data_IF_388037981217
#
_entry.id   IF_388037981217
#
_cell.length_a   1.000
_cell.length_b   1.000
_cell.length_c   1.000
_cell.angle_alpha   90.00
_cell.angle_beta   90.00
_cell.angle_gamma   90.00
#
_symmetry.space_group_name_H-M   'P 1'
#
loop_
_entity.id
_entity.type
_entity.pdbx_description
1 polymer ?
#
# COMPACT_ATOMS: atom_id res chain seq x y z
N UNK A 1 6.86 18.97 -5.26
CA UNK A 1 6.40 17.19 -5.22
C UNK A 1 4.93 17.42 -5.34
N UNK A 2 4.99 16.24 -5.79
CA UNK A 2 3.49 16.01 -6.48
C UNK A 2 3.11 14.71 -5.86
N UNK A 3 2.20 14.70 -5.21
CA UNK A 3 2.13 13.10 -4.33
C UNK A 3 0.56 12.57 -5.26
N UNK A 4 0.56 11.33 -5.42
CA UNK A 4 -0.07 10.45 -6.60
C UNK A 4 -1.01 9.55 -4.93
N UNK A 5 -2.01 10.02 -4.89
CA UNK A 5 -3.29 9.26 -4.30
C UNK A 5 -4.10 8.58 -5.45
N UNK A 6 -4.48 6.92 -5.25
CA UNK A 6 -4.90 6.32 -5.47
C UNK A 6 -6.08 5.26 -4.82
N UNK A 7 -7.40 5.46 -5.35
CA UNK A 7 -8.07 4.14 -4.62
C UNK A 7 -8.30 3.08 -5.40
N UNK A 8 -8.31 2.10 -4.66
CA UNK A 8 -8.44 0.42 -5.12
C UNK A 8 -9.68 0.47 -5.74
N UNK A 9 -10.44 -0.21 -6.26
CA UNK A 9 -11.42 -1.23 -6.38
C UNK A 9 -11.77 -1.73 -5.45
N UNK A 10 -13.21 -1.05 -4.99
CA UNK A 10 -13.85 -1.71 -3.94
C UNK A 10 -14.78 -2.68 -4.25
N UNK A 11 -14.82 -3.84 -3.14
CA UNK A 11 -15.36 -5.12 -3.61
C UNK A 11 -16.21 -5.57 -2.25
N UNK A 12 -17.27 -6.17 -1.95
CA UNK A 12 -18.21 -6.41 -1.13
C UNK A 12 -17.84 -7.06 0.10
N UNK A 13 -17.52 -6.38 1.04
CA UNK A 13 -17.12 -7.54 2.15
C UNK A 13 -15.68 -7.20 2.19
N UNK A 14 -15.04 -6.01 1.85
CA UNK A 14 -13.64 -6.16 1.47
C UNK A 14 -13.30 -4.64 1.99
N UNK A 15 -12.48 -4.53 2.68
CA UNK A 15 -11.76 -2.47 3.21
C UNK A 15 -11.78 -1.47 1.91
N UNK A 16 -11.94 -0.83 2.03
CA UNK A 16 -11.37 0.38 0.95
C UNK A 16 -9.88 0.71 1.56
N UNK A 17 -9.32 0.76 0.35
CA UNK A 17 -7.79 0.72 0.60
C UNK A 17 -6.99 2.12 -0.28
N UNK A 18 -6.36 2.97 -0.01
CA UNK A 18 -6.29 4.01 -0.97
C UNK A 18 -4.48 4.17 -0.31
N UNK A 19 -3.56 4.24 -1.39
CA UNK A 19 -2.84 4.09 -1.93
C UNK A 19 -2.07 5.49 -2.33
N UNK A 20 -1.30 6.49 -1.26
CA UNK A 20 -0.59 7.52 -1.60
C UNK A 20 0.92 7.12 -2.07
N UNK A 21 1.24 7.84 -3.12
CA UNK A 21 3.04 7.82 -2.60
C UNK A 21 3.63 9.51 -3.21
N UNK A 22 4.55 9.52 -2.50
CA UNK A 22 5.35 10.78 -3.01
C UNK A 22 6.84 10.40 -2.93
N UNK A 23 7.65 11.13 -4.10
CA UNK A 23 8.37 11.21 -4.37
C UNK A 23 9.79 11.45 -3.25
N UNK A 24 10.56 10.71 -3.13
CA UNK A 24 12.18 10.74 -2.10
C UNK A 24 12.85 10.88 -2.67
N UNK A 25 13.81 11.25 -1.82
CA UNK A 25 15.45 11.43 -2.43
C UNK A 25 16.10 9.89 -2.97
N UNK A 26 15.31 8.94 -1.96
CA UNK A 26 16.34 7.48 -2.36
C UNK A 26 15.30 6.63 -2.50
N UNK A 27 13.88 6.71 -3.18
CA UNK A 27 13.03 6.17 -3.46
C UNK A 27 11.83 6.66 -3.34
N UNK A 28 10.36 6.03 -2.76
CA UNK A 28 9.19 6.45 -2.30
C UNK A 28 8.62 6.39 -1.67
N UNK A 29 8.19 6.95 -1.03
CA UNK A 29 6.97 6.71 0.43
C UNK A 29 5.97 6.33 0.29
N UNK A 30 5.30 5.52 0.51
CA UNK A 30 3.69 5.37 0.34
C UNK A 30 3.13 5.73 1.83
N UNK A 31 2.25 5.62 1.80
CA UNK A 31 1.21 6.17 2.57
C UNK A 31 -0.26 5.24 2.12
N UNK A 32 -0.04 3.90 2.94
CA UNK A 32 -1.90 3.32 2.66
C UNK A 32 -2.90 3.98 3.47
N UNK A 33 -3.99 3.66 3.78
CA UNK A 33 -5.36 4.19 4.20
C UNK A 33 -6.05 3.49 3.71
N UNK A 34 -6.56 2.52 5.31
CA UNK A 34 -7.46 1.30 5.25
C UNK A 34 -9.07 1.65 6.31
N UNK A 35 -9.79 1.31 5.43
CA UNK A 35 -11.14 1.73 6.03
C UNK A 35 -12.42 1.08 5.96
N UNK A 36 -13.07 0.36 6.32
CA UNK A 36 -14.17 -0.47 6.37
C UNK A 36 -15.26 0.14 5.71
N UNK A 37 -16.49 -0.64 5.26
CA UNK A 37 -17.53 -0.10 4.70
C UNK A 37 -18.01 0.99 4.82
N UNK A 38 -17.94 1.34 5.92
CA UNK A 38 -18.94 2.67 6.71
C UNK A 38 -18.09 3.64 6.59
N UNK A 39 -16.48 3.88 6.51
CA UNK A 39 -15.68 4.44 6.56
C UNK A 39 -15.17 4.63 7.93
N UNK A 40 -15.03 3.55 8.24
CA UNK A 40 -14.36 3.79 9.85
C UNK A 40 -12.73 3.09 9.71
N UNK A 41 -11.44 3.68 10.13
CA UNK A 41 -10.25 2.97 10.03
C UNK A 41 -10.19 2.00 10.59
N UNK A 42 -9.05 0.98 9.88
CA UNK A 42 -9.27 -0.36 10.12
C UNK A 42 -7.57 -0.11 10.71
N UNK A 43 -6.85 -0.36 11.97
CA UNK A 43 -5.68 0.20 12.63
C UNK A 43 -5.21 -1.11 13.13
N UNK A 44 -5.51 -2.57 13.04
CA UNK A 44 -5.48 -3.51 13.25
C UNK A 44 -4.84 -4.70 11.90
N UNK A 45 -4.51 -3.65 10.87
CA UNK A 45 -4.03 -4.98 9.76
C UNK A 45 -2.69 -4.76 9.53
N UNK A 46 -2.23 -5.80 9.23
CA UNK A 46 -0.90 -5.35 8.47
C UNK A 46 -0.91 -5.54 7.55
N UNK A 47 -0.26 -4.88 6.77
CA UNK A 47 0.14 -4.06 5.55
C UNK A 47 1.31 -4.19 5.45
N UNK A 48 1.71 -4.60 3.43
CA UNK A 48 3.03 -5.07 3.20
C UNK A 48 2.80 -4.60 1.88
N UNK A 49 3.98 -4.34 1.09
CA UNK A 49 4.00 -3.89 -0.07
C UNK A 49 4.89 -4.43 -0.85
N UNK A 50 4.67 -5.29 -1.74
CA UNK A 50 5.42 -6.12 -2.56
C UNK A 50 5.78 -5.59 -3.98
N UNK A 51 6.90 -4.99 -4.65
CA UNK A 51 7.42 -4.70 -5.33
C UNK A 51 7.78 -5.55 -6.75
N UNK A 52 7.65 -5.71 -7.60
CA UNK A 52 8.74 -6.56 -8.48
C UNK A 52 8.92 -5.75 -9.82
N UNK A 53 10.01 -6.30 -10.33
CA UNK A 53 11.23 -5.44 -11.27
C UNK A 53 11.04 -6.52 -12.62
N UNK A 54 10.84 -5.89 -13.74
CA UNK A 54 11.05 -6.85 -14.98
C UNK A 54 12.07 -7.94 -15.16
N UNK A 55 12.88 -7.83 -14.23
CA UNK A 55 13.68 -8.76 -14.22
C UNK A 55 13.56 -10.00 -13.02
N UNK A 56 12.40 -9.60 -12.64
CA UNK A 56 12.14 -10.96 -11.44
C UNK A 56 12.64 -10.64 -10.10
N UNK A 57 13.62 -9.35 -10.09
CA UNK A 57 14.14 -8.98 -8.77
C UNK A 57 12.70 -8.64 -7.74
N UNK A 58 12.15 -8.88 -6.81
CA UNK A 58 11.40 -8.94 -5.61
C UNK A 58 11.72 -8.35 -4.28
N UNK A 59 11.16 -6.80 -4.16
CA UNK A 59 10.91 -6.61 -2.83
C UNK A 59 10.14 -6.45 -1.82
N UNK A 60 9.84 -6.60 -0.24
CA UNK A 60 9.02 -6.40 -0.20
C UNK A 60 9.32 -5.37 1.11
N UNK A 61 8.36 -4.83 1.77
CA UNK A 61 8.39 -3.62 3.17
C UNK A 61 7.07 -4.28 3.83
N UNK A 62 7.11 -4.37 5.25
CA UNK A 62 6.31 -4.33 5.92
C UNK A 62 5.73 -2.20 5.99
N UNK A 63 4.51 -2.00 5.85
CA UNK A 63 4.16 -0.56 6.63
C UNK A 63 4.14 -0.13 7.96
N UNK A 64 4.00 0.38 8.45
CA UNK A 64 4.39 0.95 9.82
C UNK A 64 3.00 2.08 10.38
N UNK A 65 2.00 1.54 11.64
CA UNK A 65 1.10 2.26 11.45
C UNK A 65 1.58 3.61 12.05
N UNK A 66 1.02 4.65 11.21
CA UNK A 66 0.83 6.13 11.48
C UNK A 66 -0.41 6.46 12.36
N UNK A 67 -0.26 7.73 12.42
CA UNK A 67 -1.79 8.62 13.03
C UNK A 67 -2.02 9.41 11.30
N UNK A 68 -3.30 9.26 11.14
CA UNK A 68 -4.47 9.56 12.02
C UNK A 68 -4.73 7.67 11.99
N UNK A 69 -5.41 6.99 12.96
CA UNK A 69 -5.88 5.69 12.64
C UNK A 69 -6.23 5.26 11.40
N UNK A 70 -5.78 3.59 10.66
CA UNK A 70 -5.85 3.14 9.54
C UNK A 70 -4.93 3.73 8.39
N UNK A 71 -3.84 4.25 8.96
CA UNK A 71 -3.04 5.13 8.35
C UNK A 71 -1.49 4.18 8.32
N UNK A 72 -0.73 3.92 7.28
CA UNK A 72 0.14 2.89 7.43
C UNK A 72 1.34 3.54 6.69
N UNK A 73 2.60 3.44 7.01
CA UNK A 73 3.93 4.24 6.12
C UNK A 73 4.78 3.14 5.85
N UNK A 74 5.23 3.42 4.51
CA UNK A 74 6.80 2.93 4.12
C UNK A 74 7.31 3.32 3.15
N UNK A 75 8.84 3.18 2.73
CA UNK A 75 9.21 3.79 1.84
C UNK A 75 9.99 2.38 0.84
N UNK A 76 10.31 2.74 -0.14
CA UNK A 76 10.31 1.25 -1.48
C UNK A 76 11.56 2.23 -1.54
N UNK A 77 13.08 1.63 -1.75
CA UNK A 77 13.82 2.46 -2.56
C UNK A 77 13.49 2.46 -4.08
N UNK A 78 14.09 3.72 -4.63
CA UNK A 78 13.73 3.56 -6.02
C UNK A 78 14.79 2.59 -7.11
N UNK A 79 14.19 1.88 -7.98
CA UNK A 79 14.69 0.81 -8.79
C UNK A 79 14.40 1.18 -10.33
N UNK A 80 15.50 0.82 -11.01
CA UNK A 80 15.67 1.30 -12.75
C UNK A 80 14.46 0.53 -13.10
N UNK A 81 13.54 0.75 -14.53
CA UNK A 81 12.86 0.00 -14.88
C UNK A 81 11.22 0.22 -14.43
N UNK A 82 10.52 -0.71 -15.36
CA UNK A 82 9.08 -0.53 -14.84
C UNK A 82 9.05 -1.88 -13.68
N UNK A 83 7.95 -1.60 -12.92
CA UNK A 83 7.68 -2.20 -11.78
C UNK A 83 6.17 -3.23 -11.46
N UNK A 84 5.84 -4.11 -10.83
CA UNK A 84 4.52 -3.59 -10.72
C UNK A 84 4.12 -4.09 -9.05
N UNK A 85 3.38 -3.38 -8.41
CA UNK A 85 3.72 -3.52 -7.17
C UNK A 85 1.99 -3.85 -6.78
N UNK A 86 2.41 -4.40 -5.68
CA UNK A 86 0.80 -5.03 -5.02
C UNK A 86 0.80 -5.04 -3.59
N UNK A 87 -0.21 -4.45 -2.97
CA UNK A 87 -0.85 -4.28 -1.56
C UNK A 87 -1.13 -5.69 -0.95
N UNK A 88 -0.44 -5.85 0.13
CA UNK A 88 -0.91 -6.85 0.89
C UNK A 88 -1.60 -6.79 2.01
N UNK A 89 -2.50 -6.96 2.53
CA UNK A 89 -3.31 -6.33 4.14
C UNK A 89 -4.02 -7.95 4.11
N UNK A 90 -3.39 -8.18 5.57
CA UNK A 90 -4.21 -9.11 6.41
C UNK A 90 -4.76 -8.42 8.00
N UNK A 91 -6.01 -8.53 7.48
CA UNK A 91 -7.22 -8.90 9.31
C UNK A 91 -7.25 -9.65 9.53
N UNK A 92 -6.89 -10.28 10.85
CA UNK A 92 -6.76 -11.31 11.51
C UNK A 92 -6.79 -12.41 10.43
N UNK A 93 -7.72 -12.86 10.11
CA UNK A 93 -7.54 -14.29 9.83
C UNK A 93 -7.91 -14.28 7.71
N UNK A 94 -8.16 -13.31 7.41
CA UNK A 94 -8.47 -12.81 6.31
C UNK A 94 -6.77 -12.19 5.52
N UNK A 95 -6.90 -12.35 4.52
CA UNK A 95 -5.93 -12.17 3.62
C UNK A 95 -6.18 -11.40 2.11
N UNK A 96 -5.89 -10.22 1.61
CA UNK A 96 -6.02 -9.75 0.25
C UNK A 96 -5.07 -9.32 -0.26
N UNK A 97 -4.41 -9.24 -1.74
CA UNK A 97 -3.66 -8.93 -2.20
C UNK A 97 -4.52 -7.83 -3.47
N UNK A 98 -3.99 -6.69 -3.43
CA UNK A 98 -4.47 -5.53 -4.91
C UNK A 98 -3.26 -5.40 -5.25
N UNK A 99 -3.31 -5.54 -6.57
CA UNK A 99 -2.62 -4.57 -7.31
C UNK A 99 -2.79 -3.09 -7.42
N UNK A 100 -1.62 -2.08 -7.59
CA UNK A 100 -1.71 -1.08 -7.30
C UNK A 100 -0.99 -0.33 -8.54
N UNK A 101 -1.97 0.61 -9.23
CA UNK A 101 -1.48 1.02 -10.89
C UNK A 101 -0.55 1.87 -10.61
N UNK A 102 0.24 2.16 -11.74
CA UNK A 102 1.24 3.11 -11.94
C UNK A 102 0.79 4.67 -12.04
#
# INVERSE_FOLDING_TARGET
MSARTQRLPAFPGLPLVEVSRVAAQDGTLFTVRLADQRGRPLSDAEVTLRQKSTDGYVRETTLEPISPAGSYRGALPASPGRQSLTVRVVLGDRRMEMPVGE
#
